data_IF_957397338595
#
_entry.id   IF_957397338595
#
_cell.length_a   1.000
_cell.length_b   1.000
_cell.length_c   1.000
_cell.angle_alpha   90.00
_cell.angle_beta   90.00
_cell.angle_gamma   90.00
#
_symmetry.space_group_name_H-M   'P 1'
#
loop_
_entity.id
_entity.type
_entity.pdbx_description
1 polymer ?
#
# COMPACT_ATOMS: atom_id res chain seq x y z
N UNK A 1 24.04 0.27 -0.08
CA UNK A 1 24.63 0.21 0.99
C UNK A 1 24.71 1.14 2.50
N UNK A 2 25.44 2.36 1.41
CA UNK A 2 25.47 3.81 2.32
C UNK A 2 24.03 4.30 2.53
N UNK A 3 23.21 4.26 1.50
CA UNK A 3 21.97 4.58 1.94
C UNK A 3 21.39 4.29 3.22
N UNK A 4 21.41 2.71 3.12
CA UNK A 4 20.49 2.67 4.68
C UNK A 4 21.08 1.90 5.59
N UNK A 5 22.41 2.80 5.73
CA UNK A 5 22.52 3.46 7.09
C UNK A 5 22.79 4.90 7.24
N UNK A 6 21.38 5.57 6.24
CA UNK A 6 21.19 6.58 7.21
C UNK A 6 19.26 6.27 7.16
N UNK A 7 19.12 5.10 7.67
CA UNK A 7 17.71 4.66 7.82
C UNK A 7 16.53 5.50 6.84
N UNK A 8 16.78 6.34 5.39
CA UNK A 8 15.78 6.94 4.53
C UNK A 8 15.64 5.74 3.62
N UNK A 9 14.15 5.13 3.51
CA UNK A 9 13.76 4.13 3.00
C UNK A 9 13.57 5.13 1.42
N UNK A 10 14.89 5.19 0.46
CA UNK A 10 14.74 5.92 -0.86
C UNK A 10 14.13 4.73 -1.55
N UNK A 11 12.63 4.91 -1.71
CA UNK A 11 12.18 4.60 -2.41
C UNK A 11 12.54 5.23 -3.94
N UNK A 12 13.20 4.65 -4.91
CA UNK A 12 13.37 5.53 -6.16
C UNK A 12 12.31 4.85 -6.98
N UNK A 13 11.46 5.97 -7.03
CA UNK A 13 10.15 5.80 -8.53
C UNK A 13 11.02 6.41 -9.57
N UNK A 14 11.39 5.70 -9.72
CA UNK A 14 11.72 5.69 -11.74
C UNK A 14 10.40 5.26 -12.62
N UNK A 15 9.70 6.82 -13.32
CA UNK A 15 8.69 6.28 -14.76
C UNK A 15 9.55 5.96 -16.17
N UNK A 16 8.81 5.36 -16.51
CA UNK A 16 9.26 4.95 -17.55
C UNK A 16 9.21 6.43 -18.46
N UNK A 17 10.41 5.98 -18.99
CA UNK A 17 11.69 7.21 -19.85
C UNK A 17 12.54 8.23 -19.12
N UNK A 18 12.25 8.04 -17.84
CA UNK A 18 13.42 8.54 -16.82
C UNK A 18 14.47 7.59 -16.68
N UNK A 19 14.64 6.51 -17.19
CA UNK A 19 16.07 5.07 -16.72
C UNK A 19 17.27 5.89 -17.63
N UNK A 20 17.02 6.33 -18.71
CA UNK A 20 18.18 6.83 -19.44
C UNK A 20 18.50 8.19 -19.22
N UNK A 21 18.12 9.09 -18.75
CA UNK A 21 18.64 10.27 -17.99
C UNK A 21 19.12 10.45 -16.77
N UNK A 22 18.86 9.21 -16.10
CA UNK A 22 19.05 8.48 -14.58
C UNK A 22 20.78 8.23 -14.94
N UNK A 23 20.54 7.19 -15.42
CA UNK A 23 22.22 6.55 -16.30
C UNK A 23 23.07 7.54 -16.43
N UNK A 24 22.83 8.19 -17.69
CA UNK A 24 23.53 9.35 -18.21
C UNK A 24 24.41 10.61 -16.88
N UNK A 25 22.95 10.68 -15.86
CA UNK A 25 23.53 11.97 -14.87
C UNK A 25 24.13 11.06 -13.74
N UNK A 26 24.32 9.74 -13.42
CA UNK A 26 25.53 9.07 -12.66
C UNK A 26 26.63 8.78 -13.42
N UNK A 27 26.75 8.34 -15.17
CA UNK A 27 27.90 8.05 -15.35
C UNK A 27 28.88 8.76 -15.34
N UNK A 28 28.78 10.07 -15.18
CA UNK A 28 30.57 10.50 -15.31
C UNK A 28 30.57 10.86 -13.69
N UNK A 29 29.56 10.67 -12.82
CA UNK A 29 30.33 10.84 -11.03
C UNK A 29 31.05 9.60 -10.57
N UNK A 30 29.98 8.26 -11.09
CA UNK A 30 30.51 6.98 -9.96
C UNK A 30 31.43 5.78 -11.19
N UNK A 31 31.97 5.33 -10.42
CA UNK A 31 33.26 3.99 -10.49
C UNK A 31 32.09 2.74 -11.69
N UNK A 32 32.80 2.06 -12.60
CA UNK A 32 32.04 1.46 -13.58
C UNK A 32 31.63 0.44 -13.02
N UNK A 33 31.95 -0.08 -11.69
CA UNK A 33 31.20 -1.33 -11.20
C UNK A 33 30.48 -0.95 -10.54
N UNK A 34 29.99 0.20 -10.28
CA UNK A 34 28.36 1.15 -9.55
C UNK A 34 27.81 0.80 -10.34
N UNK A 35 27.73 1.65 -11.59
CA UNK A 35 27.01 1.99 -13.22
C UNK A 35 26.81 0.64 -13.28
N UNK A 36 27.58 -0.41 -13.74
CA UNK A 36 27.17 -1.97 -14.13
C UNK A 36 25.74 -2.31 -13.02
N UNK A 37 26.41 -2.71 -11.59
CA UNK A 37 25.46 -2.89 -10.78
C UNK A 37 23.87 -2.00 -10.61
N UNK A 38 24.02 -1.19 -10.86
CA UNK A 38 22.97 0.26 -10.56
C UNK A 38 22.38 -0.18 -11.98
N UNK A 39 22.57 -0.50 -13.20
CA UNK A 39 22.40 -0.81 -14.49
C UNK A 39 21.66 -2.30 -14.78
N UNK A 40 22.04 -2.92 -14.24
CA UNK A 40 21.14 -4.40 -13.49
C UNK A 40 20.00 -3.98 -12.98
N UNK A 41 20.35 -3.34 -11.52
CA UNK A 41 19.38 -3.67 -10.88
C UNK A 41 17.97 -2.55 -11.43
N UNK A 42 18.16 -1.65 -12.36
CA UNK A 42 17.41 -0.83 -13.13
C UNK A 42 16.46 -1.81 -13.79
N UNK A 43 17.18 -2.78 -14.69
CA UNK A 43 16.76 -3.17 -15.71
C UNK A 43 15.76 -4.56 -14.96
N UNK A 44 16.53 -4.96 -14.08
CA UNK A 44 16.03 -5.79 -13.02
C UNK A 44 14.37 -5.14 -12.45
N UNK A 45 14.23 -3.86 -12.86
CA UNK A 45 12.72 -3.11 -12.03
C UNK A 45 11.85 -3.51 -13.00
N UNK A 46 10.48 -4.04 -12.44
CA UNK A 46 9.53 -4.46 -13.69
C UNK A 46 8.72 -3.43 -14.23
N UNK A 47 9.53 -3.29 -15.72
CA UNK A 47 8.88 -2.05 -16.06
C UNK A 47 7.67 -2.59 -17.19
N UNK A 48 6.65 -2.01 -16.98
CA UNK A 48 5.09 -1.89 -17.15
C UNK A 48 5.55 -1.58 -18.51
N UNK A 49 4.80 -2.51 -19.39
CA UNK A 49 4.12 -2.40 -21.17
C UNK A 49 3.62 -1.46 -20.98
N UNK A 50 3.54 -0.58 -22.48
CA UNK A 50 2.53 0.37 -22.61
C UNK A 50 1.43 -0.23 -22.31
N UNK A 51 0.47 0.59 -21.63
CA UNK A 51 -1.05 0.33 -21.93
C UNK A 51 -0.96 -0.91 -20.62
N UNK A 52 -0.12 -1.20 -19.84
CA UNK A 52 -0.18 -1.99 -18.59
C UNK A 52 -1.26 -1.45 -17.33
N UNK A 53 -2.30 -1.93 -16.93
CA UNK A 53 -3.03 -1.65 -15.91
C UNK A 53 -2.71 -1.33 -15.07
N UNK A 54 -3.25 -0.22 -14.61
CA UNK A 54 -2.63 0.42 -13.33
C UNK A 54 -2.83 -0.48 -12.44
N UNK A 55 -1.88 -0.50 -10.89
CA UNK A 55 -2.59 -1.29 -9.99
C UNK A 55 -2.48 -0.41 -8.77
N UNK A 56 -3.38 0.37 -8.21
CA UNK A 56 -2.82 1.19 -6.82
C UNK A 56 -3.50 0.28 -5.65
N UNK A 57 -1.42 0.07 -4.90
CA UNK A 57 -2.01 -0.72 -3.43
C UNK A 57 -1.97 0.41 -2.03
N UNK A 58 -3.11 0.84 -1.92
CA UNK A 58 -3.32 2.05 -0.80
C UNK A 58 -3.53 1.18 0.52
N UNK A 59 -2.92 1.18 1.78
CA UNK A 59 -2.91 1.09 3.08
C UNK A 59 -1.71 1.47 4.09
N UNK A 60 -1.62 0.75 5.00
CA UNK A 60 -0.86 1.29 6.04
C UNK A 60 0.58 0.34 6.13
N UNK A 61 1.46 0.28 7.07
CA UNK A 61 2.59 -0.77 7.62
C UNK A 61 2.70 -1.82 6.93
N UNK A 62 1.80 -2.56 6.81
CA UNK A 62 1.45 -4.04 6.05
C UNK A 62 0.97 -4.05 4.70
N UNK A 63 0.65 -2.76 3.71
CA UNK A 63 1.00 -2.48 2.39
C UNK A 63 1.95 -1.83 2.30
N UNK A 64 2.91 -1.06 3.04
CA UNK A 64 4.01 0.01 3.13
C UNK A 64 5.47 -1.34 2.98
N UNK A 65 5.30 -2.42 3.64
CA UNK A 65 6.17 -3.84 3.28
C UNK A 65 7.15 -3.18 5.14
N UNK A 66 6.43 -2.76 6.17
CA UNK A 66 7.22 -2.57 7.38
C UNK A 66 8.12 -3.79 7.91
N UNK A 67 9.29 -4.08 8.21
CA UNK A 67 9.47 -4.67 8.89
C UNK A 67 9.91 -6.04 7.79
N UNK A 68 9.92 -6.14 6.41
CA UNK A 68 10.37 -7.25 6.32
C UNK A 68 11.55 -6.86 5.00
N UNK A 69 12.76 -7.71 5.11
CA UNK A 69 13.52 -7.01 4.40
C UNK A 69 13.62 -7.28 3.03
N UNK A 70 14.04 -5.78 2.26
CA UNK A 70 13.73 -6.30 0.90
C UNK A 70 12.49 -5.53 0.38
N UNK A 71 11.59 -4.99 1.19
CA UNK A 71 10.37 -4.31 1.08
C UNK A 71 10.10 -4.29 -0.42
N UNK A 72 10.71 -3.73 -1.06
CA UNK A 72 10.39 -3.60 -2.86
C UNK A 72 10.31 -4.90 -3.36
N UNK A 73 10.48 -6.00 -2.89
CA UNK A 73 10.43 -7.35 -3.93
C UNK A 73 9.70 -8.18 -2.79
N UNK A 74 9.20 -7.97 -1.82
CA UNK A 74 8.95 -9.09 -0.73
C UNK A 74 7.54 -8.42 0.12
N UNK A 75 7.14 -7.35 0.01
CA UNK A 75 6.16 -6.49 0.13
C UNK A 75 4.67 -7.67 -0.38
N UNK A 76 3.65 -7.37 -0.23
CA UNK A 76 2.32 -8.09 -1.36
C UNK A 76 2.42 -6.95 -2.57
N UNK A 77 1.92 -5.97 -2.49
CA UNK A 77 2.23 -5.11 -3.99
C UNK A 77 3.42 -5.30 -4.88
N UNK A 78 4.74 -5.62 -4.00
CA UNK A 78 5.87 -6.19 -5.20
C UNK A 78 5.66 -7.83 -5.27
N UNK A 79 4.93 -8.55 -4.70
CA UNK A 79 4.81 -10.10 -4.72
C UNK A 79 3.21 -10.04 -5.74
N UNK A 80 2.44 -9.38 -5.59
CA UNK A 80 1.25 -9.46 -6.56
C UNK A 80 1.88 -8.65 -8.36
N UNK A 81 3.10 -7.53 -8.12
CA UNK A 81 3.22 -6.85 -9.50
C UNK A 81 4.36 -8.74 -10.06
N UNK A 82 4.12 -9.21 -9.30
CA UNK A 82 5.59 -10.49 -9.89
C UNK A 82 4.45 -11.24 -10.89
N UNK A 83 3.66 -11.94 -9.80
CA UNK A 83 2.73 -12.76 -10.26
C UNK A 83 1.81 -11.96 -11.25
N UNK A 84 1.49 -11.44 -11.32
CA UNK A 84 0.65 -10.64 -12.00
C UNK A 84 1.39 -9.83 -13.63
N UNK A 85 2.65 -10.28 -13.34
CA UNK A 85 3.56 -9.84 -14.88
C UNK A 85 3.73 -8.76 -15.24
N UNK A 86 3.65 -8.42 -16.30
CA UNK A 86 4.18 -7.08 -17.30
C UNK A 86 3.22 -6.58 -17.81
N UNK A 87 2.15 -7.08 -17.91
CA UNK A 87 0.38 -6.75 -18.57
C UNK A 87 -0.25 -5.66 -17.51
N UNK A 88 0.65 -5.91 -15.60
CA UNK A 88 0.44 -5.15 -14.89
C UNK A 88 1.47 -4.12 -13.80
N UNK A 89 0.75 -3.05 -13.91
CA UNK A 89 1.85 -2.16 -13.24
C UNK A 89 1.29 -1.79 -12.05
N UNK A 90 1.73 -2.42 -10.73
CA UNK A 90 1.59 -2.43 -9.76
C UNK A 90 2.38 -1.38 -8.74
N UNK A 91 1.67 -0.46 -8.06
CA UNK A 91 2.31 0.46 -7.15
C UNK A 91 1.85 0.53 -5.80
N UNK A 92 2.99 0.52 -4.69
CA UNK A 92 2.56 0.33 -3.44
C UNK A 92 2.65 1.91 -3.03
N UNK A 93 1.25 2.60 -2.63
CA UNK A 93 1.01 3.56 -2.18
C UNK A 93 0.80 3.45 -0.24
N UNK A 94 1.59 2.35 0.49
CA UNK A 94 1.12 2.18 2.06
C UNK A 94 2.06 3.39 2.12
N UNK A 95 1.37 3.64 3.77
CA UNK A 95 2.17 4.72 4.22
C UNK A 95 2.25 3.87 6.04
N UNK A 96 3.25 3.48 6.72
CA UNK A 96 3.37 2.87 8.28
C UNK A 96 2.94 4.13 9.12
N UNK A 97 1.77 2.97 9.80
CA UNK A 97 0.94 3.78 10.98
C UNK A 97 0.01 4.59 10.71
N UNK A 98 -0.79 4.71 9.45
CA UNK A 98 -1.82 5.37 9.14
C UNK A 98 -3.25 4.51 9.00
N UNK A 99 -4.29 5.90 9.82
CA UNK A 99 -5.06 5.24 10.22
C UNK A 99 -6.07 6.14 9.29
N UNK A 100 -7.61 4.96 8.30
CA UNK A 100 -8.31 5.59 7.52
C UNK A 100 -9.38 6.42 7.95
N UNK A 101 -9.29 6.77 9.58
CA UNK A 101 -10.18 7.55 10.21
C UNK A 101 -9.32 9.23 9.97
N UNK A 102 -10.12 10.15 9.50
CA UNK A 102 -9.78 11.44 9.79
C UNK A 102 -9.69 11.95 10.73
N UNK A 103 -10.03 11.61 12.01
CA UNK A 103 -9.95 12.35 13.40
C UNK A 103 -8.89 11.53 13.85
N UNK A 104 -8.50 10.14 13.28
CA UNK A 104 -6.92 9.83 13.84
C UNK A 104 -5.75 10.21 13.60
N UNK A 105 -4.96 9.51 14.68
CA UNK A 105 -3.36 10.11 15.02
C UNK A 105 -3.09 10.70 13.98
N UNK A 106 -2.98 9.49 12.71
CA UNK A 106 -1.98 9.86 11.71
C UNK A 106 -3.01 9.28 9.93
N UNK A 107 -3.93 10.37 9.82
CA UNK A 107 -4.91 10.58 8.84
C UNK A 107 -4.37 9.99 7.00
N UNK A 108 -4.49 9.03 6.42
CA UNK A 108 -3.80 8.33 5.20
C UNK A 108 -4.36 9.04 4.18
N UNK A 109 -5.57 10.13 4.34
CA UNK A 109 -5.89 11.11 3.15
C UNK A 109 -5.53 12.13 3.30
N UNK A 110 -4.66 12.34 4.08
CA UNK A 110 -2.99 13.99 4.27
C UNK A 110 -2.00 13.97 4.31
N UNK A 111 -1.16 12.32 3.56
CA UNK A 111 -0.68 12.25 3.14
C UNK A 111 -0.19 12.74 1.57
N UNK A 112 0.76 12.69 1.41
CA UNK A 112 1.74 12.77 0.14
C UNK A 112 1.19 11.59 -0.71
N UNK A 113 1.12 10.23 -0.32
CA UNK A 113 1.13 8.58 -0.52
C UNK A 113 -0.41 8.94 -1.54
N UNK A 114 -1.76 9.55 -0.99
CA UNK A 114 -2.87 9.71 -1.70
C UNK A 114 -2.96 10.45 -2.44
N UNK A 115 -2.44 11.37 -2.56
CA UNK A 115 -2.05 12.21 -3.78
C UNK A 115 -1.82 11.36 -4.96
N UNK A 116 -0.88 11.24 -4.64
CA UNK A 116 0.37 10.08 -5.66
C UNK A 116 -0.88 8.87 -6.41
N UNK A 117 -1.57 8.22 -5.09
CA UNK A 117 -2.23 7.49 -5.84
C UNK A 117 -3.40 8.01 -6.76
N UNK A 118 -3.47 8.89 -6.43
CA UNK A 118 -4.70 9.52 -7.45
C UNK A 118 -4.16 9.86 -8.74
N UNK A 119 -3.20 10.79 -8.88
CA UNK A 119 -2.45 11.07 -9.71
C UNK A 119 -2.05 9.91 -10.50
N UNK A 120 -1.55 9.03 -10.04
CA UNK A 120 -1.41 7.70 -10.77
C UNK A 120 -2.61 7.02 -11.82
N UNK A 121 -3.62 7.80 -12.01
CA UNK A 121 -4.43 7.20 -12.44
C UNK A 121 -4.91 6.07 -12.72
N UNK A 122 -5.48 5.19 -11.17
CA UNK A 122 -5.05 3.55 -11.18
C UNK A 122 -5.95 3.04 -12.24
N UNK A 123 -6.50 2.10 -12.76
CA UNK A 123 -7.69 1.23 -13.30
C UNK A 123 -8.06 0.49 -12.56
N UNK A 124 -7.20 -0.36 -11.34
CA UNK A 124 -7.37 -1.17 -10.26
C UNK A 124 -6.94 -0.68 -8.66
N UNK A 125 -7.45 -0.05 -8.14
CA UNK A 125 -7.32 0.45 -6.43
C UNK A 125 -7.35 -0.61 -5.12
N UNK A 126 -6.70 -1.42 -4.38
CA UNK A 126 -6.85 -1.90 -3.53
C UNK A 126 -6.98 -1.42 -2.26
N UNK A 127 -7.91 -1.07 -1.32
CA UNK A 127 -7.75 -0.17 -0.28
C UNK A 127 -7.59 -1.32 1.16
N UNK A 128 -6.40 -1.00 2.00
CA UNK A 128 -6.18 -1.73 3.16
C UNK A 128 -5.73 -1.66 4.29
N UNK A 129 -6.40 -0.66 5.10
CA UNK A 129 -6.41 0.80 6.42
C UNK A 129 -7.67 -0.15 7.17
N UNK A 130 -7.35 0.63 8.55
CA UNK A 130 -8.49 0.01 9.67
C UNK A 130 -7.52 -0.43 10.71
N UNK A 131 -6.48 -0.95 10.44
CA UNK A 131 -5.72 -1.76 11.49
C UNK A 131 -4.94 -0.98 12.53
N UNK A 132 -4.55 0.20 12.10
CA UNK A 132 -4.03 1.44 13.25
C UNK A 132 -5.58 2.19 13.99
N UNK A 133 -6.44 2.25 12.93
CA UNK A 133 -7.77 2.68 13.95
C UNK A 133 -8.62 1.43 14.47
N UNK A 134 -8.31 0.74 15.10
CA UNK A 134 -8.69 0.09 15.83
C UNK A 134 -7.74 -0.03 17.62
N UNK A 135 -6.79 0.97 17.70
CA UNK A 135 -6.02 1.24 18.44
C UNK A 135 -7.19 2.13 19.52
N UNK A 136 -7.04 1.83 20.80
CA UNK A 136 -8.03 3.28 21.13
C UNK A 136 -8.39 4.39 21.09
N UNK A 137 -6.76 4.87 21.21
CA UNK A 137 -6.64 6.48 21.06
C UNK A 137 -7.25 7.01 19.23
N UNK A 138 -7.45 5.90 18.54
CA UNK A 138 -8.15 6.58 17.21
C UNK A 138 -10.02 5.85 17.56
N UNK A 139 -9.97 4.19 17.88
CA UNK A 139 -11.45 3.70 17.72
C UNK A 139 -12.66 5.10 19.00
N UNK A 140 -11.91 5.53 19.72
CA UNK A 140 -12.88 6.52 20.11
C UNK A 140 -13.29 7.68 19.25
N UNK A 141 -12.97 7.62 17.95
CA UNK A 141 -13.37 8.19 16.97
C UNK A 141 -14.14 7.30 15.79
N UNK A 142 -14.04 5.89 16.19
CA UNK A 142 -14.42 4.84 15.31
C UNK A 142 -16.41 4.97 14.51
N UNK A 143 -17.12 6.48 15.19
CA UNK A 143 -18.50 6.60 14.64
C UNK A 143 -18.29 7.20 13.18
N UNK A 144 -16.89 7.67 13.12
CA UNK A 144 -16.77 8.40 11.41
C UNK A 144 -16.02 7.62 10.93
N UNK A 145 -15.75 6.07 10.93
CA UNK A 145 -14.72 5.06 10.29
C UNK A 145 -15.98 5.11 9.25
N UNK A 146 -16.85 4.42 8.92
CA UNK A 146 -18.08 4.39 7.83
C UNK A 146 -17.90 5.50 6.83
N UNK A 147 -18.70 6.46 7.66
CA UNK A 147 -18.42 7.70 6.74
C UNK A 147 -17.03 8.32 6.20
N UNK A 148 -15.98 8.21 6.69
CA UNK A 148 -14.52 8.55 6.17
C UNK A 148 -14.14 7.37 5.09
N UNK A 149 -14.39 6.02 4.81
CA UNK A 149 -14.37 4.80 4.19
C UNK A 149 -15.37 5.37 2.62
N UNK A 150 -16.06 5.71 2.98
CA UNK A 150 -17.18 6.03 2.03
C UNK A 150 -16.54 7.24 0.99
N UNK A 151 -16.05 7.96 2.26
CA UNK A 151 -15.60 9.47 1.29
C UNK A 151 -14.44 9.03 0.40
N UNK A 152 -13.61 8.51 0.82
CA UNK A 152 -12.32 8.05 0.16
C UNK A 152 -12.51 6.99 -0.92
N UNK A 153 -13.80 6.14 -1.00
CA UNK A 153 -14.24 5.47 -2.47
C UNK A 153 -14.76 6.38 -3.08
N UNK A 154 -15.69 7.26 -2.55
CA UNK A 154 -16.09 8.16 -3.88
C UNK A 154 -15.45 9.51 -4.39
N UNK A 155 -14.35 9.74 -3.57
CA UNK A 155 -13.16 10.24 -4.04
C UNK A 155 -12.19 9.72 -5.13
N UNK A 156 -12.20 8.58 -5.21
CA UNK A 156 -11.79 7.61 -6.15
C UNK A 156 -12.35 7.10 -7.16
N UNK A 157 -13.79 6.98 -7.00
CA UNK A 157 -14.13 6.46 -8.17
C UNK A 157 -14.59 7.73 -9.36
N UNK A 158 -14.87 8.99 -8.53
CA UNK A 158 -14.51 9.90 -9.50
C UNK A 158 -13.30 10.41 -9.97
N UNK A 159 -12.23 9.78 -10.33
CA UNK A 159 -11.32 9.95 -10.62
C UNK A 159 -11.40 9.27 -12.34
N UNK A 160 -10.91 10.12 -13.42
CA UNK A 160 -11.15 10.21 -14.91
C UNK A 160 -11.05 8.83 -15.19
N UNK A 161 -10.42 7.94 -14.69
CA UNK A 161 -9.88 6.68 -15.39
C UNK A 161 -11.05 5.42 -14.49
N UNK A 162 -12.59 5.46 -13.34
CA UNK A 162 -12.85 4.98 -13.19
C UNK A 162 -12.25 3.75 -12.61
N UNK A 163 -11.84 4.02 -11.80
CA UNK A 163 -10.71 2.40 -11.27
C UNK A 163 -12.08 1.65 -10.46
N UNK A 164 -11.52 0.04 -10.85
CA UNK A 164 -12.50 -0.94 -10.17
C UNK A 164 -11.47 -1.08 -8.77
N UNK A 165 -12.72 -0.68 -7.40
CA UNK A 165 -12.04 -0.78 -6.17
C UNK A 165 -12.53 -2.00 -5.77
N UNK A 166 -11.46 -2.98 -4.93
CA UNK A 166 -11.09 -4.00 -3.91
C UNK A 166 -11.17 -3.40 -2.47
N UNK A 167 -12.35 -3.60 -1.34
CA UNK A 167 -12.03 -2.85 -0.07
C UNK A 167 -11.87 -4.77 0.73
N UNK A 168 -10.08 -4.41 1.60
CA UNK A 168 -9.51 -5.52 2.16
C UNK A 168 -9.38 -5.16 3.29
N UNK A 169 -9.99 -6.51 4.49
CA UNK A 169 -10.14 -6.35 5.35
C UNK A 169 -8.79 -6.44 6.04
N UNK A 170 -8.25 -5.79 7.34
CA UNK A 170 -7.13 -6.21 8.28
C UNK A 170 -6.94 -7.59 8.24
N UNK A 171 -5.72 -7.91 8.37
CA UNK A 171 -5.39 -9.03 9.05
C UNK A 171 -5.50 -9.03 9.81
N UNK A 172 -5.68 -10.47 10.73
CA UNK A 172 -5.46 -10.91 12.45
C UNK A 172 -4.65 -10.01 12.99
N UNK A 173 -4.69 -9.79 15.01
CA UNK A 173 -3.33 -9.52 15.28
C UNK A 173 -3.65 -10.46 16.74
N UNK A 174 -2.92 -11.15 16.50
CA UNK A 174 -2.77 -12.61 17.55
C UNK A 174 -2.49 -12.00 18.73
N UNK A 175 -1.37 -10.83 18.84
CA UNK A 175 -0.64 -10.20 19.85
C UNK A 175 -0.80 -8.87 20.21
N UNK A 176 -1.25 -8.10 21.33
CA UNK A 176 -1.50 -6.84 21.42
C UNK A 176 -0.25 -6.02 21.20
N UNK A 177 0.33 -6.04 19.80
CA UNK A 177 1.39 -5.08 19.52
C UNK A 177 0.86 -3.66 19.33
N UNK A 178 1.86 -2.45 19.71
CA UNK A 178 1.15 -1.40 19.42
C UNK A 178 -0.19 -0.91 19.77
N UNK A 179 -0.81 -1.82 20.78
CA UNK A 179 -2.11 -0.95 20.63
C UNK A 179 -3.40 -1.55 19.76
N UNK A 180 -2.73 -2.48 18.93
CA UNK A 180 -3.88 -2.88 17.77
C UNK A 180 -4.88 -4.19 18.75
N UNK A 181 -6.16 -3.64 18.27
CA UNK A 181 -7.24 -4.09 18.78
C UNK A 181 -7.85 -5.30 17.69
N UNK A 182 -7.70 -6.21 17.70
CA UNK A 182 -8.18 -7.54 17.23
C UNK A 182 -9.82 -7.79 16.94
N UNK A 183 -10.52 -7.60 18.74
CA UNK A 183 -11.70 -7.56 18.88
C UNK A 183 -12.68 -6.21 18.14
N UNK A 184 -11.66 -5.03 17.57
CA UNK A 184 -12.38 -3.96 16.91
C UNK A 184 -11.92 -4.12 15.56
N UNK A 185 -11.27 -5.07 15.10
CA UNK A 185 -11.23 -5.54 13.85
C UNK A 185 -12.15 -6.16 13.35
N UNK A 186 -12.68 -7.31 14.46
CA UNK A 186 -13.74 -8.45 13.56
C UNK A 186 -15.10 -7.95 13.79
N UNK A 187 -15.20 -7.31 14.89
CA UNK A 187 -16.77 -7.09 15.40
C UNK A 187 -17.13 -5.66 15.05
N UNK A 188 -16.26 -4.51 14.71
CA UNK A 188 -16.55 -3.59 14.47
C UNK A 188 -16.07 -2.66 12.87
N UNK A 189 -14.54 -2.96 12.79
CA UNK A 189 -13.74 -2.62 10.90
C UNK A 189 -14.41 -3.04 10.16
N UNK A 190 -14.43 -5.03 10.17
CA UNK A 190 -14.82 -5.61 9.60
C UNK A 190 -16.03 -5.76 8.73
N UNK A 191 -17.64 -5.77 9.52
CA UNK A 191 -18.47 -5.15 8.98
C UNK A 191 -18.69 -4.29 8.50
N UNK A 192 -18.18 -3.01 8.91
CA UNK A 192 -18.17 -1.69 8.20
C UNK A 192 -17.77 -1.54 6.44
N UNK A 193 -16.28 -2.29 6.42
CA UNK A 193 -15.78 -2.31 5.33
C UNK A 193 -16.63 -3.34 4.11
N UNK A 194 -17.26 -4.30 4.72
CA UNK A 194 -17.88 -4.89 4.11
C UNK A 194 -19.43 -4.41 3.29
N UNK A 195 -19.95 -3.77 4.50
CA UNK A 195 -20.88 -3.05 4.59
C UNK A 195 -20.85 -1.76 3.33
N UNK A 196 -19.73 -1.29 3.10
CA UNK A 196 -19.29 -0.04 2.32
C UNK A 196 -19.09 -0.76 1.16
N UNK A 197 -18.56 -1.99 0.73
CA UNK A 197 -18.17 -2.84 -0.34
C UNK A 197 -19.70 -2.79 -0.90
N UNK A 198 -20.57 -3.39 -0.16
CA UNK A 198 -21.93 -3.67 -1.28
C UNK A 198 -22.35 -2.65 -1.44
N UNK A 199 -22.19 -1.18 -0.07
CA UNK A 199 -23.04 -0.26 -0.77
C UNK A 199 -22.46 0.40 -1.97
N UNK A 200 -21.00 0.87 -2.06
CA UNK A 200 -20.57 1.22 -2.95
C UNK A 200 -19.92 0.42 -4.49
N UNK A 201 -20.72 -0.45 -4.35
CA UNK A 201 -20.54 -1.50 -5.45
C UNK A 201 -18.74 -2.01 -5.72
N UNK A 202 -18.03 -2.26 -4.64
CA UNK A 202 -16.83 -2.20 -4.46
C UNK A 202 -16.60 -4.02 -4.41
N UNK A 203 -15.47 -4.38 -4.93
CA UNK A 203 -15.07 -5.64 -4.57
C UNK A 203 -14.43 -5.49 -3.17
N UNK A 204 -14.88 -7.07 -2.10
CA UNK A 204 -14.60 -7.45 -1.27
C UNK A 204 -13.83 -8.35 -0.61
N UNK A 205 -12.80 -8.30 0.27
CA UNK A 205 -11.96 -9.43 0.23
C UNK A 205 -11.88 -9.63 2.30
N UNK A 206 -12.56 -10.66 2.58
CA UNK A 206 -12.01 -10.86 4.27
C UNK A 206 -10.58 -11.22 4.33
N UNK A 207 -9.72 -10.65 4.69
CA UNK A 207 -8.23 -11.36 4.81
C UNK A 207 -8.36 -11.54 6.36
N UNK A 208 -8.64 -10.89 7.42
CA UNK A 208 -9.35 -11.57 8.71
C UNK A 208 -9.18 -13.11 8.35
N UNK A 209 -10.50 -13.46 7.34
CA UNK A 209 -10.42 -14.84 7.37
C UNK A 209 -9.81 -15.97 6.52
N UNK A 210 -9.09 -15.23 5.12
CA UNK A 210 -8.79 -15.90 4.11
C UNK A 210 -7.02 -16.06 4.64
N UNK A 211 -6.92 -15.73 5.39
CA UNK A 211 -5.57 -14.98 5.43
C UNK A 211 -4.69 -16.60 6.07
N UNK A 212 -5.49 -17.38 6.80
CA UNK A 212 -5.31 -19.16 7.16
C UNK A 212 -4.14 -18.46 8.44
N UNK A 213 -3.55 -17.58 8.41
CA UNK A 213 -3.02 -17.26 9.54
C UNK A 213 -2.81 -17.28 11.10
N UNK A 214 -2.27 -18.11 11.63
CA UNK A 214 -2.31 -18.27 13.37
C UNK A 214 -1.36 -17.62 14.13
N UNK A 215 -1.64 -17.98 15.44
CA UNK A 215 -0.40 -16.72 16.51
C UNK A 215 1.03 -17.56 15.87
N UNK A 216 1.66 -18.90 15.24
CA UNK A 216 2.57 -19.46 15.08
C UNK A 216 3.16 -18.11 13.57
N UNK A 217 2.46 -18.04 13.29
CA UNK A 217 3.11 -17.21 11.62
C UNK A 217 3.53 -15.78 11.82
N UNK A 218 3.17 -15.38 13.06
CA UNK A 218 3.46 -13.89 13.45
C UNK A 218 4.44 -14.18 14.41
N UNK A 219 5.64 -13.48 13.76
CA UNK A 219 7.01 -13.41 14.76
C UNK A 219 6.89 -12.31 15.76
N UNK A 220 7.60 -12.40 16.67
CA UNK A 220 7.38 -11.86 17.93
C UNK A 220 8.23 -10.37 17.41
#
# INVERSE_FOLDING_TARGET
>A
TAMRKAGNPCALHIYPGQRKALLQAFADTLHSELIANLSAWLKALPSPQIGAIRVACIGNSITDGMGIDLNDVHSYPARLQQLLGKGYYVRNFGVSARTLLNSGDRPYMREQAWQMARDFSPNIVIIKLGTNDSKPENWQHGAAFEHDLQAMVDTLQQLPSHPRILLATPIPAFKPTWNINDSVLVHAITPIIAKVAREKHCDFIDLHQLAGLTSNDVQP
#
